data_IF_768997260566
#
_entry.id   IF_768997260566
#
_cell.length_a   1.000
_cell.length_b   1.000
_cell.length_c   1.000
_cell.angle_alpha   90.00
_cell.angle_beta   90.00
_cell.angle_gamma   90.00
#
_symmetry.space_group_name_H-M   'P 1'
#
loop_
_entity.id
_entity.type
_entity.pdbx_description
1 polymer ?
#
# COMPACT_ATOMS: atom_id res chain seq x y z
N UNK A 1 -0.44 4.45 12.12
CA UNK A 1 -0.62 2.61 12.73
C UNK A 1 0.09 2.44 14.33
N UNK A 2 -0.68 2.42 15.07
CA UNK A 2 -0.04 2.67 16.70
C UNK A 2 1.11 1.77 17.13
N UNK A 3 2.13 2.43 17.75
CA UNK A 3 3.03 1.16 17.80
C UNK A 3 3.45 -0.12 18.44
N UNK A 4 2.22 -0.27 19.03
CA UNK A 4 2.01 -1.61 19.94
C UNK A 4 0.92 -2.61 18.56
N UNK A 5 0.69 -2.47 17.55
CA UNK A 5 -0.03 -2.82 16.69
C UNK A 5 1.19 -3.27 15.61
N UNK A 6 2.65 -3.02 15.94
CA UNK A 6 3.50 -3.19 14.41
C UNK A 6 4.21 -3.90 15.21
N UNK A 7 3.46 -5.55 15.31
CA UNK A 7 3.94 -6.94 14.92
C UNK A 7 4.03 -7.74 13.71
N UNK A 8 4.93 -8.40 13.85
CA UNK A 8 5.43 -9.03 12.03
C UNK A 8 3.72 -10.01 12.01
N UNK A 9 3.16 -10.67 13.02
CA UNK A 9 1.95 -11.03 13.08
C UNK A 9 0.50 -10.50 12.27
N UNK A 10 0.88 -9.40 12.59
CA UNK A 10 -0.48 -8.21 12.33
C UNK A 10 0.18 -7.47 10.86
N UNK A 11 1.26 -7.40 10.81
CA UNK A 11 1.77 -6.70 9.67
C UNK A 11 1.56 -7.83 7.96
N UNK A 12 1.48 -9.19 8.76
CA UNK A 12 1.88 -10.51 7.91
C UNK A 12 -0.04 -10.60 7.40
N UNK A 13 -0.86 -10.24 8.57
CA UNK A 13 -2.13 -10.43 8.15
C UNK A 13 -2.83 -9.23 7.12
N UNK A 14 -2.38 -8.23 7.35
CA UNK A 14 -2.40 -6.76 6.64
C UNK A 14 -2.39 -7.11 4.98
N UNK A 15 -1.07 -7.54 5.01
CA UNK A 15 -0.05 -7.54 3.54
C UNK A 15 -0.97 -9.05 3.28
N UNK A 16 -1.07 -10.03 3.57
CA UNK A 16 -2.37 -10.55 2.88
C UNK A 16 -3.42 -9.91 2.22
N UNK A 17 -4.17 -9.04 2.80
CA UNK A 17 -5.23 -8.28 1.94
C UNK A 17 -4.61 -7.79 0.29
N UNK A 18 -3.64 -7.66 0.37
CA UNK A 18 -2.91 -6.96 -0.43
C UNK A 18 -2.18 -7.98 -1.64
N UNK A 19 -1.80 -9.41 -1.25
CA UNK A 19 -1.48 -10.46 -2.08
C UNK A 19 -0.50 -11.45 -1.23
N UNK A 20 -0.34 -12.47 -2.02
CA UNK A 20 0.78 -13.33 -1.27
C UNK A 20 1.99 -12.68 -0.72
N UNK A 21 1.85 -13.38 0.44
CA UNK A 21 3.58 -12.43 1.70
C UNK A 21 4.26 -13.71 1.83
N UNK A 22 5.71 -13.23 1.14
CA UNK A 22 6.83 -13.94 1.26
C UNK A 22 7.53 -13.62 2.51
N UNK A 23 7.47 -11.66 3.29
CA UNK A 23 8.58 -11.88 4.06
C UNK A 23 7.71 -10.71 4.55
N UNK A 24 7.50 -10.40 5.79
CA UNK A 24 7.60 -9.36 6.88
C UNK A 24 8.20 -9.19 7.72
N UNK A 25 8.67 -7.84 8.30
CA UNK A 25 9.31 -7.56 9.46
C UNK A 25 9.49 -6.25 9.74
N UNK A 26 9.76 -5.78 11.25
CA UNK A 26 9.26 -4.50 11.66
C UNK A 26 10.54 -3.62 11.54
N UNK A 27 10.70 -2.71 10.81
CA UNK A 27 11.32 -1.82 10.57
C UNK A 27 11.68 -0.07 11.54
N UNK A 28 12.72 0.16 11.57
CA UNK A 28 13.21 1.25 12.50
C UNK A 28 13.70 2.69 11.42
N UNK A 29 13.04 3.56 11.42
CA UNK A 29 13.43 4.70 10.82
C UNK A 29 14.69 5.82 11.74
N UNK A 30 14.87 5.05 12.78
CA UNK A 30 15.60 5.52 14.07
C UNK A 30 15.07 6.10 15.17
N UNK A 31 14.74 6.76 15.88
CA UNK A 31 14.59 7.10 17.44
C UNK A 31 13.60 7.79 17.17
N UNK A 32 13.65 9.26 16.11
CA UNK A 32 12.48 9.95 16.90
C UNK A 32 11.47 9.35 15.12
N UNK A 33 11.49 8.66 14.24
CA UNK A 33 10.72 8.86 13.05
C UNK A 33 10.17 6.70 13.67
N UNK A 34 10.40 6.08 14.68
CA UNK A 34 9.66 4.80 15.00
C UNK A 34 9.69 3.78 14.66
N UNK A 35 8.80 2.71 14.62
CA UNK A 35 8.77 1.66 14.21
C UNK A 35 8.37 1.87 12.55
N UNK A 36 8.19 0.81 11.72
CA UNK A 36 7.32 0.46 10.57
C UNK A 36 7.36 -1.03 10.15
N UNK A 37 6.12 -1.56 9.30
CA UNK A 37 6.18 -2.68 9.01
C UNK A 37 6.51 -2.66 7.92
N UNK A 38 7.59 -3.57 6.88
CA UNK A 38 7.37 -3.69 5.55
C UNK A 38 7.09 -4.98 5.23
N UNK A 39 6.51 -5.41 3.85
CA UNK A 39 6.33 -6.88 3.78
C UNK A 39 6.67 -6.60 2.15
N UNK A 40 7.35 -7.95 2.29
CA UNK A 40 7.67 -8.27 0.52
C UNK A 40 6.05 -9.47 0.00
N UNK A 41 5.45 -8.77 -0.51
CA UNK A 41 3.96 -9.23 -1.49
C UNK A 41 4.69 -9.80 -2.85
N UNK A 42 3.58 -10.96 -3.21
CA UNK A 42 3.66 -11.03 -4.86
C UNK A 42 2.28 -10.45 -4.74
N UNK A 43 2.32 -9.68 -6.63
CA UNK A 43 1.00 -9.14 -6.13
C UNK A 43 1.06 -9.31 -8.16
N UNK A 44 -0.29 -9.55 -8.92
CA UNK A 44 -0.63 -9.74 -10.03
C UNK A 44 -1.00 -8.09 -10.44
N UNK A 45 -0.05 -7.97 -11.81
CA UNK A 45 0.00 -6.90 -12.45
C UNK A 45 -1.08 -6.17 -12.80
N UNK A 46 -2.36 -7.07 -13.11
CA UNK A 46 -3.40 -6.86 -13.49
C UNK A 46 -4.65 -6.47 -11.99
N UNK A 47 -3.97 -6.88 -10.83
CA UNK A 47 -4.72 -6.11 -10.01
C UNK A 47 -4.42 -4.62 -9.59
N UNK A 48 -5.46 -4.06 -9.61
CA UNK A 48 -4.92 -2.49 -8.81
C UNK A 48 -4.53 -2.16 -7.44
N UNK A 49 -3.47 -1.36 -7.04
CA UNK A 49 -3.01 -1.38 -6.37
C UNK A 49 -3.90 -0.74 -5.06
N UNK A 50 -3.56 -1.11 -3.71
CA UNK A 50 -4.49 -0.72 -2.31
C UNK A 50 -3.52 0.31 -2.08
N UNK A 51 -4.42 1.53 -1.78
CA UNK A 51 -3.86 2.83 -0.61
C UNK A 51 -3.95 2.42 0.30
N UNK A 52 -4.47 0.99 1.19
CA UNK A 52 -4.42 0.99 2.56
C UNK A 52 -5.72 0.26 2.58
N UNK A 53 -6.23 0.24 3.98
CA UNK A 53 -7.19 -0.56 4.53
C UNK A 53 -7.57 0.42 6.11
N UNK A 54 -9.06 0.17 6.81
CA UNK A 54 -9.34 0.36 7.61
C UNK A 54 -8.76 -0.66 8.62
N UNK A 55 -8.49 -0.75 9.81
CA UNK A 55 -8.17 -1.81 11.10
C UNK A 55 -9.10 -1.26 11.79
N UNK A 56 -10.01 -2.30 12.58
CA UNK A 56 -10.71 -2.12 13.80
C UNK A 56 -10.19 -2.53 15.11
N UNK A 57 -9.80 -1.77 16.11
CA UNK A 57 -9.04 -2.31 17.14
C UNK A 57 -10.14 -1.83 18.31
N UNK A 58 -10.40 -3.20 19.31
CA UNK A 58 -10.93 -2.58 20.78
C UNK A 58 -10.53 -1.34 21.37
N UNK A 59 -9.41 -1.22 21.68
CA UNK A 59 -8.56 0.06 22.08
C UNK A 59 -8.16 1.19 21.74
N UNK A 60 -7.97 0.91 19.91
CA UNK A 60 -7.84 2.14 19.03
C UNK A 60 -8.87 2.67 18.30
N UNK A 61 -10.17 2.08 18.55
CA UNK A 61 -11.04 2.31 17.29
C UNK A 61 -10.82 1.51 16.16
N UNK A 62 -11.08 2.28 15.39
CA UNK A 62 -11.04 2.23 13.51
C UNK A 62 -9.80 2.71 13.48
N UNK A 63 -8.63 2.35 13.24
CA UNK A 63 -7.43 3.05 12.53
C UNK A 63 -7.41 3.01 10.69
N UNK A 64 -6.99 3.86 10.05
CA UNK A 64 -6.59 3.90 9.05
C UNK A 64 -5.44 3.51 8.38
N UNK A 65 -5.01 2.47 7.79
CA UNK A 65 -3.46 2.07 7.68
C UNK A 65 -3.24 2.22 6.31
N UNK A 66 -1.62 2.94 5.77
CA UNK A 66 -1.72 3.55 4.65
C UNK A 66 -0.78 2.04 4.43
N UNK A 67 -1.07 2.11 3.15
CA UNK A 67 0.14 1.30 2.11
C UNK A 67 1.04 2.39 1.33
N UNK A 68 2.71 1.98 1.43
CA UNK A 68 3.33 2.73 0.57
C UNK A 68 4.08 1.34 -0.33
N UNK A 69 4.59 1.74 -1.79
CA UNK A 69 5.51 0.58 -2.50
C UNK A 69 6.88 1.22 -2.53
N UNK A 70 7.54 0.47 -2.55
CA UNK A 70 8.81 0.49 -2.66
C UNK A 70 8.98 -0.16 -4.10
N UNK A 71 10.02 0.49 -4.79
CA UNK A 71 10.61 0.06 -6.38
C UNK A 71 8.93 -0.55 -6.78
N UNK A 72 8.40 0.72 -7.03
CA UNK A 72 7.17 0.82 -7.52
C UNK A 72 7.40 1.54 -9.13
N UNK A 73 7.35 0.56 -9.94
CA UNK A 73 6.90 0.87 -11.25
C UNK A 73 6.30 1.76 -11.94
N UNK A 74 6.50 2.34 -13.03
CA UNK A 74 4.83 3.29 -13.88
C UNK A 74 3.39 2.16 -13.39
N UNK A 75 2.87 3.07 -12.65
CA UNK A 75 1.56 2.29 -12.61
C UNK A 75 0.25 3.82 -13.10
N UNK A 76 -0.60 2.84 -13.68
CA UNK A 76 -1.86 4.40 -13.73
C UNK A 76 -2.65 4.79 -12.42
N UNK A 77 -2.59 6.00 -12.51
CA UNK A 77 -3.40 6.99 -11.70
C UNK A 77 -4.50 6.67 -11.53
N UNK A 78 -5.58 6.32 -12.50
CA UNK A 78 -6.49 6.20 -12.90
C UNK A 78 -7.30 4.65 -12.13
N UNK A 79 -6.59 3.66 -12.90
CA UNK A 79 -7.14 2.18 -12.70
C UNK A 79 -6.18 1.59 -11.73
N UNK A 80 -4.82 2.07 -11.16
CA UNK A 80 -4.24 1.46 -10.24
C UNK A 80 -3.35 0.38 -10.64
N UNK A 81 -3.98 -0.11 -12.07
CA UNK A 81 -2.89 -1.31 -12.33
C UNK A 81 -1.15 -1.18 -12.84
N UNK A 82 -0.56 -1.92 -12.72
CA UNK A 82 0.71 -1.77 -12.67
C UNK A 82 1.43 -1.74 -14.97
N UNK A 83 2.67 -1.40 -15.05
CA UNK A 83 2.23 -1.10 -16.75
C UNK A 83 2.43 -0.14 -17.02
N UNK A 84 1.17 0.66 -17.56
CA UNK A 84 0.98 2.06 -18.35
C UNK A 84 0.88 3.45 -17.49
N UNK A 85 0.53 4.47 -17.75
CA UNK A 85 0.14 5.62 -17.59
C UNK A 85 -1.60 5.95 -17.37
N UNK A 86 -2.16 6.67 -16.99
CA UNK A 86 -3.48 6.89 -17.24
C UNK A 86 -3.51 7.48 -18.79
N UNK A 87 -2.55 8.05 -19.80
CA UNK A 87 -3.10 8.43 -21.42
C UNK A 87 -2.87 6.63 -22.33
N UNK A 88 -2.39 5.66 -21.54
CA UNK A 88 -2.38 4.29 -22.43
C UNK A 88 -3.81 3.57 -21.61
N UNK A 89 -4.15 4.10 -20.80
CA UNK A 89 -5.73 3.35 -20.07
C UNK A 89 -6.50 3.04 -20.35
N UNK A 90 -6.48 1.74 -21.05
CA UNK A 90 -7.99 1.42 -22.12
C UNK A 90 -9.59 1.12 -20.82
N UNK A 91 -9.14 1.55 -19.44
CA UNK A 91 -9.97 1.49 -18.55
C UNK A 91 -10.69 3.04 -18.66
N UNK A 92 -9.89 3.97 -18.55
CA UNK A 92 -10.32 5.25 -18.65
C UNK A 92 -10.80 5.63 -20.15
N UNK A 93 -10.00 5.14 -21.18
CA UNK A 93 -10.81 5.91 -23.01
C UNK A 93 -12.13 4.72 -22.37
N UNK A 94 -12.40 3.55 -21.65
CA UNK A 94 -13.93 3.08 -21.72
C UNK A 94 -15.10 4.12 -20.64
N UNK A 95 -14.56 4.84 -20.09
CA UNK A 95 -15.14 5.54 -19.01
C UNK A 95 -15.36 6.62 -19.08
N UNK A 96 -14.89 7.21 -20.45
CA UNK A 96 -15.01 8.80 -21.16
C UNK A 96 -16.23 8.87 -21.34
N UNK A 97 -17.12 7.54 -21.89
CA UNK A 97 -18.70 7.93 -22.08
C UNK A 97 -19.65 8.05 -20.99
N UNK A 98 -19.24 8.15 -19.47
CA UNK A 98 -20.08 8.27 -18.51
C UNK A 98 -19.12 8.90 -17.65
N UNK A 99 -19.35 10.09 -17.54
CA UNK A 99 -19.30 11.05 -16.03
C UNK A 99 -20.23 10.66 -15.26
N UNK A 100 -19.86 10.05 -14.36
CA UNK A 100 -20.60 10.58 -12.66
C UNK A 100 -19.90 9.59 -11.75
N UNK A 101 -18.48 9.83 -11.29
CA UNK A 101 -18.19 10.17 -9.84
C UNK A 101 -16.49 10.30 -9.93
N UNK A 102 -16.50 11.32 -9.10
CA UNK A 102 -14.79 11.19 -8.63
C UNK A 102 -14.00 10.08 -8.25
N UNK A 103 -13.83 9.01 -9.01
CA UNK A 103 -12.67 8.18 -8.37
C UNK A 103 -11.42 9.30 -8.11
N UNK A 104 -11.07 9.32 -6.93
CA UNK A 104 -10.21 10.44 -6.22
C UNK A 104 -8.57 9.54 -7.22
N UNK A 105 -8.24 10.43 -7.99
CA UNK A 105 -7.05 9.59 -8.50
C UNK A 105 -6.03 8.94 -7.65
N UNK A 106 -5.17 7.94 -8.01
CA UNK A 106 -4.12 7.41 -7.15
C UNK A 106 -2.91 8.70 -7.41
N UNK A 107 -1.71 8.61 -6.69
CA UNK A 107 -1.11 9.64 -7.35
C UNK A 107 0.60 8.74 -6.85
N UNK A 108 1.86 9.78 -7.22
CA UNK A 108 2.62 9.61 -6.95
C UNK A 108 2.93 9.37 -5.29
N UNK A 109 2.50 9.83 -4.53
CA UNK A 109 2.15 9.64 -3.03
C UNK A 109 2.31 8.08 -2.54
N UNK A 110 1.88 7.11 -3.73
CA UNK A 110 1.71 6.09 -3.39
C UNK A 110 2.92 4.92 -3.16
N UNK A 111 4.00 5.61 -3.91
CA UNK A 111 5.62 5.26 -3.78
C UNK A 111 5.95 5.47 -2.31
N UNK A 112 7.31 4.90 -1.98
CA UNK A 112 7.98 4.89 -0.69
C UNK A 112 9.50 5.05 -1.38
N UNK A 113 10.43 5.12 -0.40
CA UNK A 113 11.84 5.43 -0.51
C UNK A 113 12.10 4.29 0.60
N UNK A 114 13.09 3.68 -0.03
CA UNK A 114 13.84 2.27 0.73
C UNK A 114 14.18 3.22 1.89
N UNK A 115 13.66 2.54 2.75
CA UNK A 115 14.07 3.71 4.46
C UNK A 115 14.35 2.30 5.32
N UNK A 116 15.09 2.42 6.38
CA UNK A 116 14.76 2.11 8.17
C UNK A 116 16.01 0.63 7.84
N UNK A 117 16.64 0.12 8.89
CA UNK A 117 17.02 -0.89 9.45
C UNK A 117 15.95 -2.04 9.62
N UNK A 118 16.62 -3.17 9.57
CA UNK A 118 15.86 -4.63 9.89
C UNK A 118 15.98 -4.55 11.61
N UNK A 119 14.40 -4.90 12.17
CA UNK A 119 14.43 -4.61 13.72
C UNK A 119 14.60 -6.42 14.03
N UNK A 120 16.21 -6.62 14.61
CA UNK A 120 16.24 -7.92 14.98
C UNK A 120 15.29 -7.87 16.07
N UNK A 121 14.36 -8.96 16.43
CA UNK A 121 13.92 -9.51 17.69
C UNK A 121 14.66 -10.55 18.04
#
# INVERSE_FOLDING_TARGET
>A
MPEHCKTTILGRKIASRVGEVMECNVFSAGPRKGNFLKASVMIKIENSLKEGLNMGSKRDGLTKVEFKYERLPIFCYFCGRIKHDVANCEIAEAEEEHISSSKKGLGAWLGADITGNKVEQ
#
